data_IF_764810785239
#
_entry.id   IF_764810785239
#
_cell.length_a   1.000
_cell.length_b   1.000
_cell.length_c   1.000
_cell.angle_alpha   90.00
_cell.angle_beta   90.00
_cell.angle_gamma   90.00
#
_symmetry.space_group_name_H-M   'P 1'
#
loop_
_entity.id
_entity.type
_entity.pdbx_description
1 polymer ?
#
# COMPACT_ATOMS: atom_id res chain seq x y z
N UNK A 1 9.20 -18.23 14.79
CA UNK A 1 7.88 -18.44 14.44
C UNK A 1 7.57 -18.35 13.22
N UNK A 2 7.21 -17.30 12.57
CA UNK A 2 7.40 -16.94 11.41
C UNK A 2 7.58 -17.79 10.71
N UNK A 3 9.55 -17.26 10.64
CA UNK A 3 10.20 -18.37 9.65
C UNK A 3 9.86 -19.97 9.43
N UNK A 4 9.08 -20.63 10.38
CA UNK A 4 8.78 -21.88 10.17
C UNK A 4 7.34 -21.89 10.18
N UNK A 5 6.66 -20.60 10.02
CA UNK A 5 5.46 -20.54 8.89
C UNK A 5 5.63 -20.58 7.79
N UNK A 6 6.29 -19.03 7.36
CA UNK A 6 6.72 -18.91 5.98
C UNK A 6 7.19 -19.90 5.23
N UNK A 7 8.05 -20.94 5.71
CA UNK A 7 8.96 -22.23 4.84
C UNK A 7 7.94 -22.83 4.66
N UNK A 8 6.85 -23.17 4.98
CA UNK A 8 5.24 -24.12 4.69
C UNK A 8 5.06 -23.53 3.70
N UNK A 9 4.28 -22.25 3.98
CA UNK A 9 3.30 -21.54 2.94
C UNK A 9 3.93 -21.34 1.59
N UNK A 10 3.23 -21.66 0.38
CA UNK A 10 3.47 -21.48 -1.09
C UNK A 10 2.12 -20.90 -1.72
N UNK A 11 2.83 -19.90 -2.82
CA UNK A 11 1.68 -18.97 -3.38
C UNK A 11 2.09 -17.70 -3.00
N UNK A 12 1.06 -16.65 -3.51
CA UNK A 12 0.64 -15.03 -3.12
C UNK A 12 -0.01 -14.78 -1.93
N UNK A 13 0.69 -14.08 -0.75
CA UNK A 13 -0.46 -13.58 0.44
C UNK A 13 0.07 -12.29 0.78
N UNK A 14 -0.97 -11.61 1.64
CA UNK A 14 -0.78 -10.84 2.50
C UNK A 14 -1.79 -10.79 3.65
N UNK A 15 -0.69 -11.21 4.87
CA UNK A 15 -1.11 -12.09 5.93
C UNK A 15 -0.99 -11.28 7.12
N UNK A 16 -2.44 -10.86 7.85
CA UNK A 16 -2.37 -10.20 9.30
C UNK A 16 -2.77 -11.58 9.99
N UNK A 17 -2.14 -11.81 11.23
CA UNK A 17 -2.35 -12.72 12.28
C UNK A 17 -2.38 -11.74 14.00
N UNK A 18 -3.24 -12.47 14.50
CA UNK A 18 -3.54 -11.87 15.74
C UNK A 18 -3.44 -13.00 16.72
N UNK A 19 -2.82 -12.67 17.82
CA UNK A 19 -2.91 -13.60 18.77
C UNK A 19 -3.82 -13.65 19.93
N UNK A 20 -4.15 -14.40 20.58
CA UNK A 20 -5.91 -13.92 21.67
C UNK A 20 -4.82 -14.04 22.74
N UNK A 21 -3.96 -14.43 23.09
CA UNK A 21 -2.65 -13.76 24.40
C UNK A 21 -2.00 -13.01 24.41
N UNK A 22 -1.72 -12.57 23.08
CA UNK A 22 -1.11 -11.35 22.60
C UNK A 22 -1.78 -10.18 21.98
N UNK A 23 -3.01 -9.70 22.82
CA UNK A 23 -3.79 -8.24 21.61
C UNK A 23 -3.22 -7.20 21.44
N UNK A 24 -2.06 -6.58 21.87
CA UNK A 24 -1.21 -5.71 21.72
C UNK A 24 -0.36 -6.00 20.40
N UNK A 25 0.09 -6.98 19.95
CA UNK A 25 0.82 -7.32 18.81
C UNK A 25 0.07 -8.16 17.43
N UNK A 26 0.52 -7.89 16.83
CA UNK A 26 0.27 -8.05 15.20
C UNK A 26 0.78 -8.40 14.05
N UNK A 27 1.21 -9.87 13.98
CA UNK A 27 2.22 -9.89 13.35
C UNK A 27 1.88 -9.81 11.57
N UNK A 28 2.69 -9.59 10.44
CA UNK A 28 2.08 -9.02 9.23
C UNK A 28 3.36 -9.84 8.47
N UNK A 29 2.74 -10.02 7.42
CA UNK A 29 3.58 -11.14 6.50
C UNK A 29 3.19 -10.77 5.02
N UNK A 30 4.30 -10.99 3.99
CA UNK A 30 3.77 -10.06 2.81
C UNK A 30 5.27 -11.07 1.55
N UNK A 31 4.00 -11.73 0.55
CA UNK A 31 4.53 -12.36 -0.66
C UNK A 31 4.07 -12.14 -1.62
N UNK A 32 4.10 -11.15 -3.00
CA UNK A 32 3.82 -10.97 -3.99
C UNK A 32 2.44 -10.29 -4.17
N UNK A 33 1.43 -10.24 -2.92
CA UNK A 33 0.46 -9.64 -3.16
C UNK A 33 0.52 -7.93 -1.92
N UNK A 34 0.14 -7.13 -2.35
CA UNK A 34 0.47 -5.17 -1.33
C UNK A 34 0.53 -5.42 -0.04
N UNK A 35 1.21 -5.04 1.17
CA UNK A 35 0.44 -5.24 1.51
C UNK A 35 1.40 -3.34 2.69
N UNK A 36 0.80 -2.94 3.18
CA UNK A 36 1.32 -1.66 3.58
C UNK A 36 0.89 -1.44 5.18
N UNK A 37 1.74 -0.27 5.71
CA UNK A 37 1.95 0.29 7.25
C UNK A 37 1.34 1.73 7.30
N UNK A 38 0.56 1.72 8.05
CA UNK A 38 0.43 3.67 8.24
C UNK A 38 0.82 3.71 9.77
N UNK A 39 1.43 4.80 9.59
CA UNK A 39 2.11 5.83 11.13
C UNK A 39 1.16 6.37 11.48
N UNK A 40 -0.07 6.13 12.60
CA UNK A 40 -0.49 7.45 13.49
C UNK A 40 0.18 7.78 14.29
N UNK A 41 -0.36 8.75 15.51
CA UNK A 41 0.40 9.04 16.49
C UNK A 41 0.66 8.56 17.65
N UNK A 42 -0.15 7.16 17.89
CA UNK A 42 -0.75 6.72 18.93
C UNK A 42 -0.83 5.13 18.47
N UNK A 43 -0.75 4.53 17.41
CA UNK A 43 -1.69 3.59 16.84
C UNK A 43 -0.80 3.46 15.07
N UNK A 44 -1.04 1.99 14.88
CA UNK A 44 -0.68 1.34 13.34
C UNK A 44 -1.75 0.89 12.89
N UNK A 45 -2.06 1.02 11.55
CA UNK A 45 -2.61 0.63 11.03
C UNK A 45 -2.09 -0.70 9.83
N UNK A 46 -2.67 -1.73 9.12
CA UNK A 46 -2.41 -2.80 7.98
C UNK A 46 -3.41 -2.36 7.06
N UNK A 47 -2.69 -2.59 6.09
CA UNK A 47 -3.66 -2.47 4.90
C UNK A 47 -3.27 -2.97 3.33
N UNK A 48 -4.20 -3.32 2.51
CA UNK A 48 -3.65 -3.79 1.14
C UNK A 48 -2.90 -2.58 0.11
N UNK A 49 -3.52 -1.63 0.51
CA UNK A 49 -3.11 -0.24 0.19
C UNK A 49 -3.24 1.12 0.69
N UNK A 50 -2.71 2.01 -0.18
CA UNK A 50 -2.96 3.46 0.23
C UNK A 50 -4.12 3.94 0.94
N UNK A 51 -5.14 3.70 -0.49
CA UNK A 51 -6.29 4.59 -0.21
C UNK A 51 -7.35 3.84 0.72
N UNK A 52 -6.63 2.60 0.84
CA UNK A 52 -7.58 2.15 2.07
C UNK A 52 -7.22 2.60 3.24
N UNK A 53 -6.43 3.19 3.44
CA UNK A 53 -5.64 3.55 4.88
C UNK A 53 -5.44 5.37 4.99
N UNK A 54 -5.84 5.92 3.67
CA UNK A 54 -5.83 7.11 3.73
C UNK A 54 -6.35 8.10 4.52
N UNK A 55 -8.06 7.50 5.05
CA UNK A 55 -8.84 8.42 6.31
C UNK A 55 -8.38 7.89 8.02
N UNK A 56 -6.86 6.88 7.97
CA UNK A 56 -6.41 6.76 9.07
C UNK A 56 -5.18 6.97 9.73
N UNK A 57 -4.53 7.07 8.60
CA UNK A 57 -3.22 8.03 8.78
C UNK A 57 -2.57 8.02 6.82
N UNK A 58 -1.64 9.43 7.11
CA UNK A 58 -1.21 9.75 5.86
C UNK A 58 0.10 9.17 5.47
N UNK A 59 0.95 8.37 6.61
CA UNK A 59 2.23 8.75 6.59
C UNK A 59 2.19 7.09 6.35
N UNK A 60 2.53 6.69 4.92
CA UNK A 60 2.69 4.94 4.76
C UNK A 60 4.14 4.30 4.77
N UNK A 61 4.34 3.20 4.68
CA UNK A 61 5.09 2.41 4.37
C UNK A 61 4.97 0.80 3.70
N UNK A 62 5.35 1.20 2.35
CA UNK A 62 5.37 -0.78 1.60
C UNK A 62 6.20 -1.47 2.29
N UNK A 63 5.40 -2.51 2.76
CA UNK A 63 6.37 -4.01 2.84
C UNK A 63 7.08 -3.93 1.71
N UNK A 64 8.30 -4.96 1.56
CA UNK A 64 8.86 -5.33 0.16
C UNK A 64 8.16 -7.18 -0.19
N UNK A 65 8.69 -7.56 -0.85
CA UNK A 65 8.43 -8.90 -1.07
C UNK A 65 8.68 -9.89 -0.43
N UNK A 66 8.50 -10.67 0.60
CA UNK A 66 9.11 -11.27 1.41
C UNK A 66 9.30 -10.90 2.81
N UNK A 67 8.89 -9.60 3.24
CA UNK A 67 9.15 -9.52 4.11
C UNK A 67 7.94 -9.45 4.93
N UNK A 68 8.40 -9.65 6.94
CA UNK A 68 7.62 -9.85 7.46
C UNK A 68 7.48 -8.47 8.66
N UNK A 69 6.64 -8.50 9.63
CA UNK A 69 6.49 -7.31 10.44
C UNK A 69 6.03 -7.61 11.81
N UNK A 70 6.57 -7.87 12.98
CA UNK A 70 6.18 -7.38 13.87
C UNK A 70 5.62 -6.09 14.22
N UNK A 71 4.17 -5.84 14.71
CA UNK A 71 3.56 -4.44 14.75
C UNK A 71 2.55 -4.40 16.32
N UNK A 72 3.33 -3.39 16.74
CA UNK A 72 2.49 -2.58 18.23
C UNK A 72 1.49 -1.11 17.65
N UNK A 73 1.31 -1.26 18.77
CA UNK A 73 0.93 0.43 18.15
C UNK A 73 2.00 1.29 18.31
N UNK A 74 2.97 1.02 19.31
CA UNK A 74 3.92 2.43 19.31
C UNK A 74 5.46 1.92 18.06
N UNK A 75 5.44 0.35 18.00
CA UNK A 75 6.35 0.37 16.75
C UNK A 75 6.16 -0.89 15.52
N UNK A 76 6.99 -0.41 14.11
CA UNK A 76 6.76 -1.39 13.37
C UNK A 76 8.13 -2.19 13.32
N UNK A 77 8.55 -3.30 13.59
CA UNK A 77 9.84 -3.71 13.16
C UNK A 77 9.61 -4.50 12.09
N UNK A 78 10.68 -4.31 10.85
CA UNK A 78 10.11 -5.10 9.87
C UNK A 78 11.35 -5.97 9.36
N UNK A 79 11.39 -7.20 9.02
CA UNK A 79 12.42 -8.28 8.72
C UNK A 79 12.30 -8.75 7.43
N UNK A 80 13.07 -8.93 6.95
CA UNK A 80 13.58 -9.58 5.27
C UNK A 80 13.75 -10.92 5.28
N UNK A 81 13.51 -11.58 4.08
CA UNK A 81 13.47 -13.22 4.60
C UNK A 81 14.52 -13.92 5.02
N UNK A 82 15.74 -12.89 4.50
CA UNK A 82 17.06 -13.43 6.49
C UNK A 82 16.70 -13.34 7.50
N UNK A 83 15.72 -12.84 7.77
CA UNK A 83 15.32 -12.53 9.66
C UNK A 83 16.32 -11.34 10.03
N UNK A 84 16.92 -10.40 8.86
CA UNK A 84 17.48 -9.13 9.14
C UNK A 84 16.69 -8.11 9.90
N UNK A 85 16.55 -7.21 10.54
CA UNK A 85 15.39 -6.00 10.22
C UNK A 85 15.90 -5.11 9.33
N UNK A 86 15.29 -4.71 8.81
CA UNK A 86 15.02 -3.46 7.48
C UNK A 86 14.26 -2.12 7.87
N UNK A 87 14.61 -1.14 7.67
CA UNK A 87 14.20 -0.47 7.54
C UNK A 87 12.76 0.22 6.21
N UNK A 88 11.99 0.21 5.73
CA UNK A 88 11.36 0.32 4.86
C UNK A 88 10.80 1.96 4.92
N UNK A 89 11.17 2.86 3.71
CA UNK A 89 11.01 4.23 3.52
C UNK A 89 9.31 4.46 3.79
N UNK A 90 9.31 5.29 4.84
CA UNK A 90 7.83 5.89 4.76
C UNK A 90 7.67 6.71 4.11
N UNK A 91 6.79 7.06 3.01
CA UNK A 91 6.16 7.81 2.25
C UNK A 91 4.64 8.88 2.84
N UNK A 92 4.84 10.28 3.07
CA UNK A 92 3.48 11.19 2.89
C UNK A 92 2.80 11.17 1.89
N UNK A 93 1.41 10.08 1.56
CA UNK A 93 0.58 10.32 1.03
C UNK A 93 -0.58 10.90 0.66
N UNK A 94 -0.99 11.60 -0.49
CA UNK A 94 -1.98 12.26 -0.89
C UNK A 94 -3.38 11.45 -1.30
N UNK A 95 -3.08 10.24 -0.72
CA UNK A 95 -4.37 9.60 -0.97
C UNK A 95 -5.46 10.10 -0.70
N UNK A 96 -5.54 10.63 0.08
CA UNK A 96 -6.75 11.35 1.02
C UNK A 96 -7.35 11.86 0.19
N UNK A 97 -6.43 12.88 -0.04
CA UNK A 97 -6.96 14.02 -1.81
C UNK A 97 -7.38 12.81 -3.01
N UNK A 98 -7.13 12.08 -3.19
CA UNK A 98 -7.38 11.25 -4.70
C UNK A 98 -8.51 9.99 -3.84
N UNK A 99 -9.39 9.84 -2.71
CA UNK A 99 -10.73 9.40 -2.29
C UNK A 99 -11.63 9.47 -3.79
N UNK A 100 -11.39 8.00 -4.68
CA UNK A 100 -12.51 8.19 -5.54
C UNK A 100 -13.69 8.72 -5.31
N UNK A 101 -14.60 9.31 -6.23
CA UNK A 101 -15.86 10.44 -5.62
C UNK A 101 -16.81 9.35 -7.20
N UNK A 102 -17.65 9.60 -6.83
CA UNK A 102 -18.71 9.93 -8.53
C UNK A 102 -19.02 10.86 -8.89
N UNK A 103 -18.63 12.13 -7.82
CA UNK A 103 -19.01 13.24 -8.34
C UNK A 103 -20.49 13.27 -9.19
N UNK A 104 -20.55 13.70 -10.57
CA UNK A 104 -22.06 14.18 -11.07
C UNK A 104 -22.64 12.70 -11.30
N UNK A 105 -21.72 11.48 -11.66
CA UNK A 105 -22.19 9.94 -12.07
C UNK A 105 -22.68 9.65 -11.28
N UNK A 106 -23.89 8.40 -11.80
CA UNK A 106 -24.43 7.22 -10.53
C UNK A 106 -23.58 6.23 -10.35
N UNK A 107 -22.90 5.89 -11.08
CA UNK A 107 -21.90 4.72 -11.25
C UNK A 107 -20.07 5.21 -11.02
N UNK A 108 -19.22 3.99 -10.68
CA UNK A 108 -18.16 4.84 -11.03
C UNK A 108 -17.29 4.41 -12.59
N UNK A 109 -18.37 3.17 -13.48
CA UNK A 109 -18.05 2.75 -14.19
C UNK A 109 -18.10 3.92 -15.53
N UNK A 110 -19.63 4.68 -15.36
CA UNK A 110 -19.92 5.82 -16.07
C UNK A 110 -19.17 6.64 -15.92
N UNK A 111 -18.47 7.32 -14.96
CA UNK A 111 -17.39 8.31 -14.47
C UNK A 111 -16.43 7.94 -15.36
N UNK A 112 -15.97 7.16 -15.26
CA UNK A 112 -14.44 6.29 -15.81
C UNK A 112 -14.81 6.43 -17.56
N UNK A 113 -15.80 5.73 -17.81
CA UNK A 113 -16.08 6.17 -19.04
C UNK A 113 -16.25 7.55 -19.37
N UNK A 114 -16.61 8.01 -19.33
CA UNK A 114 -16.24 9.51 -19.43
C UNK A 114 -15.20 10.32 -19.54
N UNK A 115 -14.48 10.26 -18.28
CA UNK A 115 -13.17 10.35 -17.98
C UNK A 115 -11.89 10.04 -19.16
N UNK A 116 -12.34 9.38 -19.78
CA UNK A 116 -11.23 8.80 -21.35
C UNK A 116 -10.85 9.68 -21.75
N UNK A 117 -11.18 10.69 -22.35
CA UNK A 117 -10.91 11.25 -23.18
C UNK A 117 -9.62 12.44 -22.47
N UNK A 118 -10.00 12.96 -21.42
CA UNK A 118 -8.75 13.73 -20.18
C UNK A 118 -8.14 12.71 -20.33
N UNK A 119 -8.56 11.57 -19.43
CA UNK A 119 -6.92 10.70 -18.55
C UNK A 119 -6.29 10.36 -20.43
N UNK A 120 -6.59 10.16 -21.37
CA UNK A 120 -5.68 9.94 -22.38
C UNK A 120 -4.90 11.06 -23.10
N UNK A 121 -5.68 12.64 -22.70
CA UNK A 121 -5.04 13.60 -22.79
C UNK A 121 -3.35 13.55 -22.15
N UNK A 122 -4.08 13.59 -20.73
CA UNK A 122 -3.14 14.26 -19.51
C UNK A 122 -1.68 13.06 -19.86
N UNK A 123 -2.00 11.99 -20.14
CA UNK A 123 -1.10 10.61 -20.34
C UNK A 123 -0.27 10.87 -21.62
N UNK A 124 -0.51 11.17 -22.14
CA UNK A 124 0.26 11.75 -23.75
C UNK A 124 1.02 13.08 -23.42
N UNK A 125 0.64 14.06 -22.61
CA UNK A 125 1.52 14.92 -22.23
C UNK A 125 2.76 14.42 -21.66
N UNK A 126 2.47 13.60 -20.71
CA UNK A 126 3.66 12.82 -19.82
C UNK A 126 5.04 12.48 -20.52
N UNK A 127 4.16 12.09 -22.07
CA UNK A 127 4.86 11.29 -22.76
C UNK A 127 5.15 11.76 -24.13
N UNK A 128 4.94 12.99 -24.69
CA UNK A 128 4.61 13.30 -25.65
C UNK A 128 4.74 14.58 -25.66
N UNK A 129 5.69 15.42 -26.30
CA UNK A 129 5.72 16.91 -26.39
C UNK A 129 4.71 17.56 -27.42
N UNK A 130 3.61 17.81 -26.79
CA UNK A 130 2.23 18.64 -27.08
C UNK A 130 2.76 19.38 -28.31
N UNK A 131 4.03 20.44 -28.37
CA UNK A 131 4.84 21.37 -29.79
C UNK A 131 5.24 20.50 -30.50
N UNK A 132 5.92 19.31 -30.26
CA UNK A 132 6.59 18.85 -31.47
C UNK A 132 5.63 17.72 -31.89
N UNK A 133 5.32 16.85 -31.15
CA UNK A 133 4.83 15.73 -31.55
C UNK A 133 5.49 14.55 -31.17
N UNK A 134 6.88 14.71 -30.59
CA UNK A 134 7.99 13.67 -30.24
C UNK A 134 8.06 13.45 -29.04
N UNK A 135 8.38 11.89 -28.62
CA UNK A 135 8.82 11.68 -27.61
C UNK A 135 9.20 11.83 -26.54
N UNK A 136 8.96 12.74 -25.26
CA UNK A 136 9.76 13.25 -23.91
C UNK A 136 10.29 11.51 -23.58
N UNK A 137 11.63 11.36 -24.47
CA UNK A 137 12.83 10.52 -23.97
C UNK A 137 13.34 10.63 -22.64
#
# INVERSE_FOLDING_TARGET
MMEALLSKIQGAFALLIMMAQHPDTLLAARKYSPLAIAYGDDEMFLGSDALALAHLSRKISYLEDGDWAIITKDEAKIFNLKNEIVERPSKITDASNKTPDKGKYAHYMEKEINEQPEVIGIHLHHIVSPTTGKLLT
#
